data_IF_276331460630
#
_entry.id   IF_276331460630
#
_cell.length_a   1.000
_cell.length_b   1.000
_cell.length_c   1.000
_cell.angle_alpha   90.00
_cell.angle_beta   90.00
_cell.angle_gamma   90.00
#
_symmetry.space_group_name_H-M   'P 1'
#
loop_
_entity.id
_entity.type
_entity.pdbx_description
1 polymer ?
#
# COMPACT_ATOMS: atom_id res chain seq x y z
N UNK A 1 22.39 4.25 -6.64
CA UNK A 1 23.37 4.23 -6.84
C UNK A 1 23.57 4.54 -8.11
N UNK A 2 22.59 4.60 -9.47
CA UNK A 2 23.19 4.60 -10.31
C UNK A 2 23.42 5.75 -10.93
N UNK A 3 22.41 6.58 -10.22
CA UNK A 3 22.34 8.57 -10.64
C UNK A 3 23.69 9.04 -10.00
N UNK A 4 23.95 8.67 -8.83
CA UNK A 4 25.39 9.41 -8.02
C UNK A 4 26.70 8.49 -8.46
N UNK A 5 27.00 7.29 -8.31
CA UNK A 5 27.67 6.60 -8.46
C UNK A 5 28.27 5.61 -9.63
N UNK A 6 27.38 5.72 -10.59
CA UNK A 6 27.16 5.03 -12.11
C UNK A 6 27.05 3.16 -11.84
N UNK A 7 26.71 2.73 -11.06
CA UNK A 7 26.79 1.72 -10.64
C UNK A 7 25.89 1.03 -10.28
N UNK A 8 25.07 -0.17 -11.27
CA UNK A 8 23.99 -0.87 -11.04
C UNK A 8 24.22 -1.72 -10.10
N UNK A 9 23.14 -1.93 -9.38
CA UNK A 9 22.94 -2.97 -7.73
C UNK A 9 21.79 -3.99 -8.50
N UNK A 10 22.31 -5.38 -7.93
CA UNK A 10 21.92 -6.12 -7.76
C UNK A 10 20.27 -6.26 -7.37
N UNK A 11 19.08 -6.70 -7.90
CA UNK A 11 18.36 -6.40 -7.36
C UNK A 11 17.85 -7.77 -6.14
N UNK A 12 16.99 -7.22 -4.96
CA UNK A 12 16.28 -8.80 -4.41
C UNK A 12 16.18 -9.64 -5.38
N UNK A 13 15.02 -9.71 -5.89
CA UNK A 13 14.52 -10.47 -6.64
C UNK A 13 15.63 -11.25 -8.31
N UNK A 14 16.31 -10.64 -8.19
CA UNK A 14 17.54 -11.33 -9.05
C UNK A 14 18.43 -12.49 -7.99
N UNK A 15 18.02 -12.39 -6.57
CA UNK A 15 18.64 -13.30 -5.81
C UNK A 15 17.28 -14.09 -5.85
N UNK A 16 16.25 -13.88 -5.34
CA UNK A 16 15.25 -14.59 -4.77
C UNK A 16 14.05 -15.09 -5.82
N UNK A 17 14.25 -15.05 -6.83
CA UNK A 17 13.60 -15.55 -8.52
C UNK A 17 12.27 -13.97 -8.10
N UNK A 18 11.10 -14.53 -9.01
CA UNK A 18 10.06 -13.81 -9.03
C UNK A 18 9.05 -14.41 -9.04
N UNK A 19 7.70 -14.25 -8.86
CA UNK A 19 6.54 -14.77 -8.82
C UNK A 19 6.02 -15.89 -8.11
N UNK A 20 5.64 -17.21 -8.48
CA UNK A 20 5.42 -18.53 -7.96
C UNK A 20 6.83 -19.37 -7.35
N UNK A 21 7.96 -18.94 -8.56
CA UNK A 21 9.32 -19.50 -8.25
C UNK A 21 9.86 -18.44 -6.96
N UNK A 22 9.56 -17.68 -6.22
CA UNK A 22 10.47 -16.88 -5.37
C UNK A 22 10.92 -17.27 -3.91
N UNK A 23 12.20 -17.82 -3.87
CA UNK A 23 12.36 -18.47 -2.80
C UNK A 23 12.15 -17.35 -1.62
N UNK A 24 12.42 -17.58 -0.04
CA UNK A 24 12.77 -17.18 0.82
C UNK A 24 14.50 -16.67 1.26
N UNK A 25 14.85 -15.47 1.28
CA UNK A 25 15.76 -14.88 1.51
C UNK A 25 16.54 -16.01 1.97
N UNK A 26 16.04 -16.49 3.44
CA UNK A 26 17.05 -17.03 4.16
C UNK A 26 17.68 -18.91 3.26
N UNK A 27 16.85 -18.96 2.22
CA UNK A 27 17.15 -19.85 1.00
C UNK A 27 18.25 -19.30 0.43
N UNK A 28 18.38 -18.49 0.41
CA UNK A 28 19.48 -18.12 -0.55
C UNK A 28 20.69 -18.28 -0.12
N UNK A 29 21.40 -19.23 -1.05
CA UNK A 29 23.21 -19.71 -0.74
C UNK A 29 23.96 -18.52 0.03
N UNK A 30 24.46 -18.69 0.82
CA UNK A 30 25.12 -17.90 1.80
C UNK A 30 26.37 -16.90 1.46
N UNK A 31 26.78 -17.45 0.42
CA UNK A 31 28.05 -16.65 -0.69
C UNK A 31 27.16 -15.43 -1.55
N UNK A 32 25.94 -16.14 -1.92
CA UNK A 32 25.22 -15.45 -2.94
C UNK A 32 24.88 -14.10 -1.77
N UNK A 33 24.22 -13.83 -1.04
CA UNK A 33 23.86 -13.35 -0.08
C UNK A 33 24.73 -12.41 0.91
N UNK A 34 25.77 -12.72 1.01
CA UNK A 34 26.83 -11.98 1.36
C UNK A 34 27.47 -11.13 0.41
N UNK A 35 27.73 -11.26 -0.82
CA UNK A 35 27.82 -11.18 -1.93
C UNK A 35 26.95 -9.43 -2.04
N UNK A 36 25.56 -10.08 -2.24
CA UNK A 36 25.02 -8.60 -2.16
C UNK A 36 24.63 -7.58 -0.73
N UNK A 37 24.43 -7.92 0.26
CA UNK A 37 25.02 -7.52 1.05
C UNK A 37 26.00 -6.56 1.32
N UNK A 38 26.93 -7.24 1.01
CA UNK A 38 28.03 -6.55 0.32
C UNK A 38 28.57 -5.22 -0.19
N UNK A 39 27.85 -5.28 -1.22
CA UNK A 39 27.69 -4.55 -2.48
C UNK A 39 26.74 -3.43 -1.80
N UNK A 40 25.35 -3.45 -1.01
CA UNK A 40 24.51 -2.40 -0.18
C UNK A 40 25.28 -2.25 0.61
N UNK A 41 25.90 -2.58 1.88
CA UNK A 41 26.93 -1.83 2.67
C UNK A 41 27.68 -1.24 2.34
N UNK A 42 28.78 -1.29 0.86
CA UNK A 42 30.09 -0.54 0.16
C UNK A 42 28.73 0.32 -0.61
N UNK A 43 28.15 0.21 -0.92
CA UNK A 43 27.32 1.72 -1.58
C UNK A 43 26.88 2.62 -0.57
N UNK A 44 26.05 1.91 0.05
CA UNK A 44 25.62 3.24 1.35
C UNK A 44 26.98 4.02 1.94
N UNK A 45 27.95 3.32 2.16
CA UNK A 45 29.13 3.92 2.56
C UNK A 45 29.59 5.07 1.40
N UNK A 46 30.02 4.31 0.06
CA UNK A 46 30.07 5.76 -1.21
C UNK A 46 28.94 6.57 -1.29
N UNK A 47 27.50 6.44 -1.04
CA UNK A 47 26.83 7.77 -0.74
C UNK A 47 27.16 8.97 0.04
N UNK A 48 27.50 7.60 1.48
CA UNK A 48 27.84 8.69 2.74
C UNK A 48 28.91 10.08 2.09
N UNK A 49 29.65 9.08 1.83
CA UNK A 49 30.91 10.10 0.97
C UNK A 49 30.57 11.14 0.18
N UNK A 50 29.26 11.26 -0.65
CA UNK A 50 28.92 12.05 -1.63
C UNK A 50 28.18 12.90 -1.16
N UNK A 51 27.07 12.84 0.28
CA UNK A 51 26.02 13.08 0.21
C UNK A 51 26.27 13.96 1.96
N UNK A 52 27.12 13.71 2.47
CA UNK A 52 27.61 14.37 3.77
C UNK A 52 28.33 16.06 3.60
N UNK A 53 29.59 16.02 2.79
CA UNK A 53 29.58 17.09 2.33
C UNK A 53 28.43 18.26 1.89
N UNK A 54 27.69 17.38 0.64
CA UNK A 54 26.38 18.40 -0.07
C UNK A 54 25.43 18.78 1.56
N UNK A 55 25.15 18.22 2.22
CA UNK A 55 24.64 18.27 3.98
C UNK A 55 24.99 19.45 4.55
N UNK A 56 26.61 19.47 4.31
CA UNK A 56 26.90 20.95 5.36
C UNK A 56 26.89 21.77 4.04
N UNK A 57 26.85 21.88 3.03
CA UNK A 57 26.88 22.74 2.01
C UNK A 57 25.51 23.80 2.22
N UNK A 58 24.73 22.71 2.33
CA UNK A 58 22.82 22.61 2.32
C UNK A 58 22.74 23.43 3.77
N UNK A 59 23.35 23.72 4.91
CA UNK A 59 23.62 23.65 6.03
C UNK A 59 22.06 22.70 6.87
N UNK A 60 21.92 21.90 6.53
CA UNK A 60 21.33 20.30 6.81
C UNK A 60 21.79 19.55 7.65
N UNK A 61 23.05 19.51 7.35
CA UNK A 61 23.94 18.21 8.99
C UNK A 61 23.21 18.49 10.31
N UNK A 62 23.04 19.92 10.91
CA UNK A 62 22.42 20.35 12.43
C UNK A 62 21.32 19.20 12.58
N UNK A 63 19.83 19.77 11.43
CA UNK A 63 18.84 18.90 11.24
C UNK A 63 18.90 17.07 11.11
N UNK A 64 20.15 16.78 10.46
CA UNK A 64 20.81 15.41 10.50
C UNK A 64 20.99 14.91 11.69
N UNK A 65 22.27 15.76 12.09
CA UNK A 65 23.01 15.45 13.44
C UNK A 65 21.68 15.25 15.07
N UNK A 66 21.30 16.22 14.65
CA UNK A 66 20.45 16.71 15.98
C UNK A 66 19.09 16.47 16.24
N UNK A 67 18.32 16.47 15.09
CA UNK A 67 16.92 15.58 14.88
C UNK A 67 16.96 14.25 14.71
N UNK A 68 17.40 14.15 13.07
CA UNK A 68 16.88 13.12 12.51
C UNK A 68 17.60 11.63 13.08
N UNK A 69 19.14 11.45 13.34
CA UNK A 69 19.49 10.57 14.24
C UNK A 69 19.08 10.46 15.91
N UNK A 70 18.69 10.95 16.51
CA UNK A 70 18.37 10.94 17.49
C UNK A 70 16.76 10.51 17.49
N UNK A 71 16.28 10.88 16.77
CA UNK A 71 14.73 10.36 16.61
C UNK A 71 14.62 8.90 16.18
N UNK A 72 16.03 8.03 15.44
CA UNK A 72 15.72 7.15 15.44
C UNK A 72 15.76 5.90 16.82
N UNK A 73 16.20 6.27 18.18
CA UNK A 73 16.25 5.95 19.22
C UNK A 73 14.92 6.05 19.86
N UNK A 74 14.30 6.89 19.53
CA UNK A 74 12.90 6.87 19.76
C UNK A 74 11.84 6.25 19.58
N UNK A 75 12.12 5.93 17.90
CA UNK A 75 11.41 5.10 16.47
C UNK A 75 11.49 3.47 17.51
N UNK A 76 13.12 3.60 17.90
CA UNK A 76 13.55 2.17 18.27
C UNK A 76 12.09 1.30 19.03
N UNK A 77 12.55 2.40 20.26
CA UNK A 77 11.85 2.35 21.66
C UNK A 77 10.32 2.15 21.36
N UNK A 78 9.48 3.10 20.55
CA UNK A 78 8.34 2.91 20.38
C UNK A 78 7.81 1.56 19.95
N UNK A 79 8.59 1.36 18.81
CA UNK A 79 8.78 -0.73 17.80
C UNK A 79 8.79 -1.45 19.11
N UNK A 80 9.72 -1.44 19.60
CA UNK A 80 10.06 -2.29 21.15
C UNK A 80 9.00 -2.56 21.83
N UNK A 81 8.07 -1.21 22.01
CA UNK A 81 7.06 -1.26 22.79
C UNK A 81 5.79 -1.57 22.30
N UNK A 82 5.69 -1.11 20.84
CA UNK A 82 4.59 -1.89 20.00
C UNK A 82 3.20 -1.18 21.01
N UNK A 83 1.96 -1.48 20.04
CA UNK A 83 0.75 -1.25 20.08
C UNK A 83 -0.22 -1.83 20.44
N UNK A 84 -0.87 -1.66 21.48
CA UNK A 84 -2.20 -2.64 22.08
C UNK A 84 -3.13 -2.08 21.51
N UNK A 85 -4.22 -2.89 20.76
CA UNK A 85 -5.39 -2.76 20.09
C UNK A 85 -6.44 -3.08 20.61
N UNK A 86 -7.43 -2.42 20.87
CA UNK A 86 -8.96 -3.23 21.32
C UNK A 86 -9.39 -4.61 20.66
N UNK A 87 -9.48 -5.42 20.78
CA UNK A 87 -9.46 -7.04 19.80
C UNK A 87 -11.45 -6.52 19.85
N UNK A 88 -12.14 -6.34 21.00
CA UNK A 88 -13.53 -6.52 21.04
C UNK A 88 -13.96 -5.07 19.65
N UNK A 89 -13.59 -4.27 20.21
CA UNK A 89 -13.74 -3.34 18.70
C UNK A 89 -13.71 -3.98 17.91
N UNK A 90 -12.18 -4.10 17.46
CA UNK A 90 -11.79 -4.44 16.01
C UNK A 90 -13.04 -5.64 15.18
N UNK A 91 -13.36 -6.73 15.83
CA UNK A 91 -14.61 -7.41 16.00
C UNK A 91 -16.02 -7.05 15.63
N UNK A 92 -16.14 -5.90 16.34
CA UNK A 92 -17.68 -5.04 16.13
C UNK A 92 -17.45 -4.31 14.79
N UNK A 93 -16.03 -3.77 14.65
CA UNK A 93 -16.20 -3.03 13.12
C UNK A 93 -16.20 -3.46 12.49
N UNK A 94 -15.63 -5.16 11.81
CA UNK A 94 -15.75 -6.19 11.15
C UNK A 94 -16.78 -6.20 10.98
N UNK A 95 -17.75 -7.04 11.86
CA UNK A 95 -18.86 -7.02 11.64
C UNK A 95 -20.17 -5.66 11.03
N UNK A 96 -20.00 -4.42 11.47
CA UNK A 96 -20.67 -3.34 11.07
C UNK A 96 -20.24 -2.87 9.85
N UNK A 97 -18.84 -3.09 9.43
CA UNK A 97 -18.67 -2.52 7.96
C UNK A 97 -18.87 -3.45 7.03
N UNK A 98 -19.14 -4.87 8.09
CA UNK A 98 -19.32 -6.12 6.48
C UNK A 98 -20.96 -6.21 6.42
N UNK A 99 -21.63 -6.33 7.26
CA UNK A 99 -23.34 -5.33 6.72
C UNK A 99 -23.54 -4.21 6.03
N UNK A 100 -22.96 -3.00 5.94
CA UNK A 100 -22.59 -2.21 5.33
C UNK A 100 -22.46 -2.11 3.81
N UNK A 101 -21.15 -2.75 4.21
CA UNK A 101 -20.69 -3.56 3.03
C UNK A 101 -21.77 -4.26 2.22
N UNK A 102 -22.22 -5.34 2.55
CA UNK A 102 -23.47 -6.11 1.77
C UNK A 102 -25.01 -5.12 1.70
N UNK A 103 -25.14 -4.07 2.25
CA UNK A 103 -25.63 -3.18 1.82
C UNK A 103 -25.74 -2.52 1.07
N UNK A 104 -24.33 -1.93 0.73
CA UNK A 104 -23.83 -0.97 -0.54
C UNK A 104 -23.88 -1.79 -1.56
N UNK A 105 -23.20 -3.17 -1.74
CA UNK A 105 -23.41 -4.50 -2.87
C UNK A 105 -24.69 -4.17 -3.45
N UNK A 106 -25.74 -4.25 -2.34
CA UNK A 106 -26.72 -4.73 -2.77
C UNK A 106 -28.01 -3.47 -3.25
N UNK A 107 -27.71 -2.35 -3.00
CA UNK A 107 -27.78 -1.17 -3.52
C UNK A 107 -27.08 -0.81 -4.86
N UNK A 108 -25.66 -0.93 -5.09
CA UNK A 108 -25.21 -1.03 -6.78
C UNK A 108 -25.45 -2.06 -7.39
N UNK A 109 -26.02 -2.79 -7.01
CA UNK A 109 -26.44 -3.97 -7.99
C UNK A 109 -27.62 -3.60 -8.22
N UNK A 110 -28.63 -2.89 -7.74
CA UNK A 110 -29.58 -2.92 -7.61
C UNK A 110 -29.93 -1.66 -9.03
N UNK A 111 -29.26 -0.10 -8.26
CA UNK A 111 -28.93 0.46 -9.56
C UNK A 111 -28.40 0.46 -10.51
N UNK A 112 -27.41 -0.44 -11.14
CA UNK A 112 -27.30 -1.11 -11.98
C UNK A 112 -28.10 -1.91 -12.74
N UNK A 113 -29.21 -2.70 -12.20
CA UNK A 113 -29.91 -3.53 -12.51
C UNK A 113 -29.15 -5.18 -13.30
N UNK A 114 -27.74 -5.16 -12.73
CA UNK A 114 -27.52 -6.36 -12.89
C UNK A 114 -26.07 -6.77 -11.81
N UNK A 115 -25.75 -7.89 -11.56
CA UNK A 115 -25.13 -8.90 -10.55
C UNK A 115 -23.82 -8.38 -11.09
N UNK A 116 -23.15 -8.23 -10.73
CA UNK A 116 -21.02 -8.13 -10.96
C UNK A 116 -20.39 -7.68 -10.24
N UNK A 117 -19.21 -8.49 -10.54
CA UNK A 117 -18.04 -8.00 -9.72
C UNK A 117 -17.82 -6.87 -9.02
N UNK A 118 -17.89 -5.98 -7.75
CA UNK A 118 -17.52 -5.08 -7.82
C UNK A 118 -15.79 -4.14 -7.73
N UNK A 119 -15.11 -5.72 -7.25
CA UNK A 119 -13.63 -5.21 -7.52
C UNK A 119 -13.05 -5.45 -8.18
N UNK A 120 -13.73 -5.88 -9.97
CA UNK A 120 -13.21 -5.92 -11.33
C UNK A 120 -13.40 -4.81 -11.73
N UNK A 121 -12.33 -4.20 -12.17
CA UNK A 121 -12.45 -2.58 -12.76
C UNK A 121 -12.88 -2.39 -14.10
N UNK A 122 -13.04 -4.06 -14.82
CA UNK A 122 -13.68 -4.34 -15.94
C UNK A 122 -15.05 -4.45 -16.24
N UNK A 123 -15.48 -5.63 -15.13
CA UNK A 123 -16.92 -5.71 -15.09
C UNK A 123 -17.48 -4.02 -14.40
N UNK A 124 -16.83 -3.30 -13.92
CA UNK A 124 -17.13 -1.77 -13.58
C UNK A 124 -17.14 -1.21 -14.34
N UNK A 125 -16.69 -0.97 -15.42
CA UNK A 125 -16.32 0.02 -16.47
C UNK A 125 -17.48 -0.76 -17.76
N UNK A 126 -17.64 -2.30 -18.44
CA UNK A 126 -18.75 -2.29 -18.68
C UNK A 126 -20.53 -2.38 -18.46
N UNK A 127 -20.31 -1.91 -16.73
CA UNK A 127 -21.66 -1.53 -16.45
C UNK A 127 -21.57 0.12 -16.30
N UNK A 128 -20.82 0.58 -15.92
CA UNK A 128 -20.84 2.25 -16.57
C UNK A 128 -21.02 2.64 -17.65
N UNK A 129 -19.82 2.22 -18.83
CA UNK A 129 -19.79 3.20 -20.28
C UNK A 129 -20.63 2.15 -20.83
N UNK A 130 -20.61 0.61 -21.07
CA UNK A 130 -21.63 0.29 -21.93
C UNK A 130 -23.04 0.06 -21.74
N UNK A 131 -23.54 -0.06 -20.28
CA UNK A 131 -24.84 -0.13 -19.82
C UNK A 131 -25.50 1.16 -19.39
N UNK A 132 -24.82 1.62 -19.03
CA UNK A 132 -25.17 3.25 -18.51
C UNK A 132 -24.96 4.50 -19.36
N UNK A 133 -24.17 4.42 -20.28
CA UNK A 133 -23.31 4.85 -21.11
C UNK A 133 -23.00 6.12 -20.64
N UNK A 134 -22.69 6.06 -19.67
CA UNK A 134 -21.97 7.77 -19.04
C UNK A 134 -20.83 7.77 -19.46
N UNK A 135 -20.28 9.25 -19.66
CA UNK A 135 -19.21 9.63 -19.96
C UNK A 135 -17.66 9.28 -19.83
N UNK A 136 -17.05 8.83 -20.88
CA UNK A 136 -16.04 8.35 -20.68
C UNK A 136 -14.90 9.64 -20.71
N UNK A 137 -14.16 9.91 -19.23
CA UNK A 137 -13.24 11.16 -18.87
C UNK A 137 -12.01 10.68 -19.34
N UNK A 138 -11.71 9.82 -19.27
CA UNK A 138 -10.28 8.60 -19.23
C UNK A 138 -10.10 7.92 -19.42
N UNK A 139 -8.81 7.69 -20.56
CA UNK A 139 -9.14 6.58 -20.56
C UNK A 139 -7.28 5.88 -20.32
N UNK A 140 -7.54 4.77 -19.89
CA UNK A 140 -6.25 3.94 -19.69
C UNK A 140 -5.91 2.60 -20.73
N UNK A 141 -4.58 2.21 -20.66
CA UNK A 141 -4.29 1.35 -21.79
C UNK A 141 -4.96 0.33 -21.88
N UNK A 142 -5.98 -0.07 -21.44
CA UNK A 142 -6.76 -1.82 -20.86
C UNK A 142 -8.23 -1.17 -21.43
N UNK A 143 -8.45 0.26 -21.59
CA UNK A 143 -10.23 0.80 -21.49
C UNK A 143 -9.99 1.71 -21.02
N UNK A 144 -11.61 2.37 -20.37
CA UNK A 144 -11.86 3.33 -19.97
C UNK A 144 -11.54 3.36 -18.42
N UNK A 145 -10.90 3.91 -17.82
CA UNK A 145 -10.93 4.11 -16.41
C UNK A 145 -11.86 4.18 -15.32
N UNK A 146 -11.74 3.63 -13.98
CA UNK A 146 -12.57 3.68 -13.01
C UNK A 146 -11.87 3.85 -11.60
N UNK A 147 -11.05 4.81 -12.02
CA UNK A 147 -10.25 4.95 -11.10
C UNK A 147 -11.00 6.14 -9.79
N UNK A 148 -10.44 6.97 -8.65
CA UNK A 148 -11.25 7.58 -7.84
C UNK A 148 -11.54 8.66 -8.45
N UNK A 149 -10.99 9.67 -8.96
CA UNK A 149 -10.74 10.43 -9.97
C UNK A 149 -11.64 10.69 -10.87
N UNK A 150 -12.07 9.59 -11.53
CA UNK A 150 -12.96 9.88 -12.31
C UNK A 150 -14.15 9.34 -11.89
N UNK A 151 -14.52 8.51 -11.16
CA UNK A 151 -15.96 8.29 -10.17
C UNK A 151 -15.92 9.68 -9.52
N UNK A 152 -15.15 10.16 -8.71
CA UNK A 152 -15.63 11.77 -8.48
C UNK A 152 -16.34 12.39 -9.14
N UNK A 153 -15.85 12.87 -10.43
CA UNK A 153 -16.39 13.53 -11.58
C UNK A 153 -17.79 13.32 -12.13
N UNK A 154 -17.97 11.76 -12.33
CA UNK A 154 -19.36 11.21 -12.63
C UNK A 154 -20.25 11.22 -11.61
N UNK A 155 -20.14 10.73 -10.22
CA UNK A 155 -20.72 11.24 -9.56
C UNK A 155 -21.49 12.76 -8.82
N UNK A 156 -20.18 13.87 -9.20
CA UNK A 156 -20.40 15.29 -9.06
C UNK A 156 -21.34 15.76 -10.18
N UNK A 157 -21.20 14.48 -11.41
CA UNK A 157 -22.48 14.99 -12.75
C UNK A 157 -23.46 14.51 -12.30
N UNK A 158 -23.94 13.42 -11.04
CA UNK A 158 -25.30 13.24 -10.44
C UNK A 158 -25.54 11.59 -10.64
N UNK A 159 -24.22 11.01 -10.96
CA UNK A 159 -25.00 9.53 -11.36
C UNK A 159 -24.26 8.64 -9.93
N UNK A 160 -25.94 8.00 -9.82
CA UNK A 160 -25.56 7.47 -8.42
C UNK A 160 -24.51 6.28 -8.29
N UNK A 161 -24.68 5.24 -9.23
CA UNK A 161 -23.27 4.33 -9.14
C UNK A 161 -22.27 4.53 -8.78
N UNK A 162 -21.51 5.90 -9.75
CA UNK A 162 -20.01 5.96 -9.16
C UNK A 162 -20.24 6.53 -7.67
N UNK A 163 -21.07 6.69 -7.44
CA UNK A 163 -21.15 7.60 -5.32
C UNK A 163 -20.95 6.26 -5.02
N UNK A 164 -21.88 5.48 -5.00
CA UNK A 164 -22.53 4.19 -4.13
C UNK A 164 -20.46 3.51 -4.64
N UNK A 165 -20.10 3.43 -5.72
CA UNK A 165 -18.77 2.48 -5.69
C UNK A 165 -18.05 3.17 -4.98
N UNK A 166 -17.68 4.83 -4.68
CA UNK A 166 -16.93 5.08 -4.11
C UNK A 166 -16.81 5.02 -2.49
N UNK A 167 -18.18 5.39 -1.95
CA UNK A 167 -18.27 4.65 -0.28
C UNK A 167 -18.10 3.06 -0.19
N UNK A 168 -18.39 2.61 -0.77
CA UNK A 168 -18.22 1.24 -0.79
C UNK A 168 -16.42 0.43 -0.78
N UNK A 169 -15.61 0.87 -2.31
CA UNK A 169 -14.47 1.09 -1.60
C UNK A 169 -13.73 1.91 -0.59
N UNK A 170 -14.06 2.91 -0.19
CA UNK A 170 -13.25 3.66 0.91
C UNK A 170 -13.81 2.44 2.28
N UNK A 171 -14.99 2.31 2.13
CA UNK A 171 -15.41 0.60 3.09
C UNK A 171 -14.38 -0.30 3.35
N UNK A 172 -14.44 -0.95 2.27
CA UNK A 172 -13.91 -2.19 2.04
C UNK A 172 -11.99 -2.46 1.83
N UNK A 173 -11.59 -0.94 1.68
CA UNK A 173 -10.15 -0.54 1.97
C UNK A 173 -9.51 -0.13 3.43
N UNK A 174 -10.89 0.34 4.12
CA UNK A 174 -10.76 0.27 5.82
C UNK A 174 -10.78 -0.95 6.25
N UNK A 175 -11.47 -1.62 6.19
CA UNK A 175 -11.92 -3.21 6.32
C UNK A 175 -10.53 -4.31 6.24
N UNK A 176 -10.31 -4.00 4.86
CA UNK A 176 -9.30 -5.11 4.67
C UNK A 176 -7.93 -4.88 4.77
N UNK A 177 -7.73 -3.34 4.90
CA UNK A 177 -6.50 -2.50 5.20
C UNK A 177 -6.06 -2.82 6.90
N UNK A 178 -7.08 -2.23 7.78
CA UNK A 178 -6.91 -2.06 9.13
C UNK A 178 -7.49 -3.29 10.03
N UNK A 179 -9.10 -3.32 9.85
CA UNK A 179 -9.56 -3.88 10.72
C UNK A 179 -9.74 -5.46 10.50
N UNK A 180 -9.18 -6.29 9.52
CA UNK A 180 -9.30 -7.50 9.51
C UNK A 180 -7.46 -7.51 9.85
N UNK A 181 -6.43 -7.01 9.35
CA UNK A 181 -5.34 -7.46 9.48
C UNK A 181 -4.43 -7.06 10.63
N UNK A 182 -4.77 -5.81 11.20
CA UNK A 182 -4.44 -5.68 12.70
C UNK A 182 -4.42 -6.57 13.76
N UNK A 183 -5.81 -7.44 14.17
CA UNK A 183 -5.54 -8.24 14.71
C UNK A 183 -4.90 -9.65 14.39
N UNK A 184 -4.50 -9.46 13.81
CA UNK A 184 -3.52 -10.99 12.92
C UNK A 184 -2.28 -10.95 13.33
N UNK A 185 -2.39 -9.49 13.58
CA UNK A 185 -0.76 -8.68 13.79
C UNK A 185 0.16 -8.90 15.10
N UNK A 186 -1.35 -8.83 15.91
CA UNK A 186 -0.62 -9.11 17.20
C UNK A 186 -0.49 -10.42 17.85
N UNK A 187 1.23 -9.80 18.39
CA UNK A 187 1.76 -10.94 18.89
C UNK A 187 1.53 -11.91 20.46
N UNK A 188 1.37 -13.03 19.95
CA UNK A 188 0.48 -13.72 21.29
C UNK A 188 1.58 -13.76 22.57
N UNK A 189 2.98 -13.35 22.59
CA UNK A 189 3.51 -13.23 24.00
C UNK A 189 3.28 -12.03 24.51
N UNK A 190 3.46 -10.70 23.91
CA UNK A 190 3.17 -9.50 24.29
C UNK A 190 1.80 -9.04 24.12
N UNK A 191 1.11 -9.69 23.46
CA UNK A 191 -0.15 -8.95 23.07
C UNK A 191 -0.59 -7.64 22.26
N UNK A 192 0.90 -7.14 21.49
CA UNK A 192 0.64 -5.71 21.40
C UNK A 192 1.28 -6.05 19.70
N UNK A 193 0.80 -5.16 18.64
CA UNK A 193 1.72 -5.38 17.44
C UNK A 193 3.01 -4.42 17.89
N UNK A 194 4.07 -4.78 16.92
CA UNK A 194 5.33 -4.66 17.01
C UNK A 194 5.74 -4.47 15.20
#
# INVERSE_FOLDING_TARGET
SMEHLGRGMRSYTDLTGKGAAQIPFAEVPVADAAAYCGADSATVLALHEIFAPQLREMALAPLLDDLEMPLVEVLVDMEWAGIAIDRPLFERLSRDMGAELARLEGEIQAAAGTTFNLNSPKQLGQVLYEQHQMPVLKKTRTGPSTDADVLEQLAAMGHEIPRLILEYRELQKLRSTYVEVLPARVNAATGRIH
#
